data_IF_491018667245
#
_entry.id   IF_491018667245
#
_cell.length_a   1.000
_cell.length_b   1.000
_cell.length_c   1.000
_cell.angle_alpha   90.00
_cell.angle_beta   90.00
_cell.angle_gamma   90.00
#
_symmetry.space_group_name_H-M   'P 1'
#
loop_
_entity.id
_entity.type
_entity.pdbx_description
1 polymer ?
#
# COMPACT_ATOMS: atom_id res chain seq x y z
N UNK A 1 1.19 -15.47 22.04
CA UNK A 1 1.50 -15.50 21.21
C UNK A 1 0.71 -14.01 20.22
N UNK A 2 1.75 -13.37 19.41
CA UNK A 2 1.41 -11.97 19.11
C UNK A 2 0.24 -12.36 17.48
N UNK A 3 -0.62 -11.53 17.14
CA UNK A 3 -1.15 -11.80 15.84
C UNK A 3 -0.14 -11.52 14.22
N UNK A 4 0.19 -11.99 13.39
CA UNK A 4 1.14 -11.65 11.99
C UNK A 4 -0.07 -11.80 10.62
N UNK A 5 -0.17 -11.48 9.81
CA UNK A 5 -0.62 -11.53 8.86
C UNK A 5 0.02 -12.49 7.43
N UNK A 6 -0.49 -13.14 7.17
CA UNK A 6 0.04 -13.54 5.45
C UNK A 6 -0.98 -12.88 4.63
N UNK A 7 0.22 -11.49 3.87
CA UNK A 7 -1.01 -10.97 2.53
C UNK A 7 -1.53 -11.84 1.63
N UNK A 8 -0.20 -13.23 1.45
CA UNK A 8 -0.21 -13.95 0.44
C UNK A 8 -1.87 -14.86 0.23
N UNK A 9 -2.23 -14.52 1.94
CA UNK A 9 -3.96 -15.24 1.69
C UNK A 9 -4.97 -14.32 2.37
N UNK A 10 -4.45 -13.18 2.75
CA UNK A 10 -5.17 -11.97 3.19
C UNK A 10 -6.29 -11.80 2.20
N UNK A 11 -7.58 -11.74 2.46
CA UNK A 11 -8.32 -10.76 1.60
C UNK A 11 -8.90 -9.28 1.88
N UNK A 12 -8.32 -8.86 2.72
CA UNK A 12 -8.69 -7.52 2.90
C UNK A 12 -9.98 -6.96 3.76
N UNK A 13 -10.30 -8.16 4.24
CA UNK A 13 -11.87 -8.22 4.84
C UNK A 13 -12.17 -7.52 6.05
N UNK A 14 -10.81 -6.76 6.84
CA UNK A 14 -11.15 -5.81 7.99
C UNK A 14 -11.47 -6.73 9.39
N UNK A 15 -12.04 -7.75 9.13
CA UNK A 15 -12.81 -8.31 10.65
C UNK A 15 -11.26 -8.37 11.40
N UNK A 16 -10.15 -8.55 11.27
CA UNK A 16 -9.27 -8.44 12.36
C UNK A 16 -9.11 -7.44 12.81
N UNK A 17 -9.33 -6.23 12.38
CA UNK A 17 -9.35 -4.65 12.92
C UNK A 17 -10.65 -4.67 13.51
N UNK A 18 -12.11 -5.51 13.40
CA UNK A 18 -13.22 -4.87 13.96
C UNK A 18 -13.23 -5.70 15.14
N UNK A 19 -12.50 -7.07 15.37
CA UNK A 19 -12.31 -7.93 16.66
C UNK A 19 -11.73 -7.52 17.30
N UNK A 20 -10.79 -6.25 17.39
CA UNK A 20 -9.58 -6.25 17.92
C UNK A 20 -10.21 -5.08 18.88
N UNK A 21 -10.33 -5.83 20.70
CA UNK A 21 -10.54 -4.96 21.25
C UNK A 21 -9.66 -3.64 21.65
N UNK A 22 -8.90 -4.08 21.48
CA UNK A 22 -7.67 -3.23 22.50
C UNK A 22 -7.17 -2.10 20.93
N UNK A 23 -7.69 -2.48 19.95
CA UNK A 23 -7.14 -1.05 18.74
C UNK A 23 -5.59 -1.71 18.49
N UNK A 24 -5.47 -2.93 18.60
CA UNK A 24 -3.65 -2.99 18.21
C UNK A 24 -3.21 -3.30 16.58
N UNK A 25 -4.37 -3.32 15.65
CA UNK A 25 -3.91 -3.02 14.44
C UNK A 25 -5.36 -2.18 13.72
N UNK A 26 -5.14 -1.94 12.54
CA UNK A 26 -5.42 -0.78 12.10
C UNK A 26 -5.22 -0.35 10.36
N UNK A 27 -6.19 -0.64 9.39
CA UNK A 27 -5.99 -0.29 7.82
C UNK A 27 -5.09 1.26 7.94
N UNK A 28 -4.24 0.89 6.76
CA UNK A 28 -3.38 2.55 6.33
C UNK A 28 -4.43 2.61 5.27
N UNK A 29 -4.04 3.84 4.60
CA UNK A 29 -4.45 4.48 3.38
C UNK A 29 -3.30 3.96 2.44
N UNK A 30 -2.27 3.07 2.38
CA UNK A 30 -1.69 2.19 1.68
C UNK A 30 -2.39 1.79 0.64
N UNK A 31 -2.70 1.29 -0.41
CA UNK A 31 -3.08 0.45 -1.35
C UNK A 31 -1.89 -0.26 -1.83
N UNK A 32 -1.19 0.23 -2.80
CA UNK A 32 -0.61 0.09 -3.89
C UNK A 32 0.99 -0.56 -3.14
N UNK A 33 1.11 -1.79 -2.61
CA UNK A 33 1.86 -2.16 -2.00
C UNK A 33 2.48 -3.92 -2.69
N UNK A 34 3.58 -3.41 -3.37
CA UNK A 34 4.63 -4.28 -4.31
C UNK A 34 5.61 -4.93 -3.33
N UNK A 35 5.91 -6.77 -3.24
CA UNK A 35 6.02 -6.97 -2.80
C UNK A 35 7.69 -8.19 -4.06
N UNK A 36 9.12 -8.05 -3.48
CA UNK A 36 9.61 -8.86 -4.09
C UNK A 36 9.77 -10.27 -4.31
N UNK A 37 8.85 -11.05 -3.02
CA UNK A 37 9.02 -12.23 -2.72
C UNK A 37 7.52 -12.67 -1.96
N UNK A 38 7.91 -13.94 -1.96
CA UNK A 38 6.23 -14.16 -1.38
C UNK A 38 6.68 -14.38 0.55
N UNK A 39 7.32 -14.75 1.05
CA UNK A 39 8.32 -14.71 2.35
C UNK A 39 8.22 -12.84 2.68
N UNK A 40 8.20 -12.04 1.67
CA UNK A 40 8.38 -11.14 2.85
C UNK A 40 6.59 -10.43 2.35
N UNK A 41 5.97 -11.32 2.69
CA UNK A 41 4.27 -11.18 2.19
C UNK A 41 4.28 -11.19 3.16
N UNK A 42 5.02 -12.55 4.25
CA UNK A 42 4.33 -12.89 5.61
C UNK A 42 4.51 -11.65 6.72
N UNK A 43 4.17 -10.94 7.26
CA UNK A 43 4.30 -9.96 8.24
C UNK A 43 4.15 -10.64 9.82
N UNK A 44 5.29 -10.47 10.23
CA UNK A 44 5.42 -10.65 11.66
C UNK A 44 5.11 -10.07 12.64
N UNK A 45 4.91 -9.60 13.71
CA UNK A 45 4.59 -9.10 15.19
C UNK A 45 5.48 -7.65 15.13
N UNK A 46 6.61 -8.45 14.71
CA UNK A 46 7.74 -6.82 14.73
C UNK A 46 7.24 -6.04 13.43
N UNK A 47 7.33 -6.21 12.42
CA UNK A 47 6.95 -5.58 11.17
C UNK A 47 6.38 -4.66 11.27
N UNK A 48 5.08 -5.10 12.31
CA UNK A 48 4.40 -3.86 12.37
C UNK A 48 4.55 -2.41 13.14
N UNK A 49 5.24 -2.54 14.21
CA UNK A 49 5.69 -1.54 15.01
C UNK A 49 6.79 -0.48 13.96
N UNK A 50 7.34 -1.04 12.67
CA UNK A 50 7.65 -0.21 11.73
C UNK A 50 6.95 0.89 11.23
N UNK A 51 5.79 0.57 11.20
CA UNK A 51 4.69 1.58 10.76
C UNK A 51 4.66 1.51 9.18
N UNK A 52 3.69 1.89 8.24
CA UNK A 52 3.78 2.13 7.25
C UNK A 52 4.79 2.92 6.56
N UNK A 53 5.37 2.40 5.55
CA UNK A 53 6.72 3.04 4.91
C UNK A 53 6.11 4.46 4.39
N UNK A 54 6.83 5.74 4.25
CA UNK A 54 6.77 6.56 4.24
C UNK A 54 7.44 6.85 2.74
N UNK A 55 6.42 6.76 1.90
CA UNK A 55 6.81 6.76 0.15
C UNK A 55 7.30 8.07 0.12
N UNK A 56 8.90 7.89 -0.22
CA UNK A 56 9.70 9.35 -0.90
C UNK A 56 10.24 9.57 -1.95
N UNK A 57 8.96 9.70 -2.47
CA UNK A 57 9.45 10.08 -4.21
C UNK A 57 10.60 10.89 -4.25
N UNK A 58 11.45 10.36 -5.62
CA UNK A 58 12.77 11.50 -5.34
C UNK A 58 12.36 12.90 -6.12
N UNK A 59 11.25 12.77 -6.75
CA UNK A 59 10.94 14.42 -7.17
C UNK A 59 9.63 14.35 -7.04
N UNK A 60 9.07 15.57 -6.78
CA UNK A 60 7.98 16.08 -5.91
C UNK A 60 6.82 15.65 -6.89
N UNK A 61 5.34 15.25 -6.49
CA UNK A 61 4.24 14.71 -7.79
C UNK A 61 4.04 16.25 -8.69
N UNK A 62 3.55 15.96 -9.78
CA UNK A 62 3.49 17.21 -10.66
C UNK A 62 2.11 17.08 -10.91
N UNK A 63 1.14 17.60 -10.81
CA UNK A 63 0.01 17.85 -11.63
C UNK A 63 -0.10 17.61 -12.98
N UNK A 64 -0.71 16.71 -13.16
CA UNK A 64 -1.02 16.51 -14.97
C UNK A 64 -2.13 16.38 -15.81
N UNK A 65 -2.10 16.85 -16.84
CA UNK A 65 -3.72 16.37 -17.38
C UNK A 65 -3.41 15.05 -18.76
N UNK A 66 -4.23 13.94 -18.69
CA UNK A 66 -4.17 13.03 -19.60
C UNK A 66 -4.59 13.64 -21.17
N UNK A 67 -3.82 13.09 -21.70
CA UNK A 67 -4.21 13.99 -23.01
C UNK A 67 -3.95 12.80 -24.43
N UNK A 68 -4.98 12.21 -25.28
CA UNK A 68 -5.07 11.00 -26.20
C UNK A 68 -4.45 11.49 -27.48
N UNK A 69 -3.26 10.91 -27.65
CA UNK A 69 -1.94 11.03 -28.43
C UNK A 69 -2.45 9.71 -29.65
N UNK A 70 -2.93 9.53 -30.85
CA UNK A 70 -3.08 8.49 -32.23
C UNK A 70 -2.36 7.71 -31.88
N UNK A 71 -1.11 7.92 -31.74
CA UNK A 71 0.25 7.15 -31.80
C UNK A 71 0.78 6.89 -30.22
N UNK A 72 0.79 7.78 -29.61
CA UNK A 72 1.38 6.88 -28.01
C UNK A 72 0.44 6.99 -27.01
N UNK A 73 -1.62 6.71 -27.78
CA UNK A 73 -1.82 5.94 -26.52
C UNK A 73 -1.91 7.79 -25.54
N UNK A 74 -2.80 7.24 -24.10
CA UNK A 74 -2.10 8.73 -23.32
C UNK A 74 -1.36 8.49 -22.73
N UNK A 75 -0.80 9.96 -23.26
CA UNK A 75 0.39 11.04 -22.67
C UNK A 75 -0.16 12.09 -21.68
N UNK A 76 0.64 12.68 -20.94
CA UNK A 76 0.71 13.12 -19.79
C UNK A 76 1.37 14.30 -20.25
N UNK A 77 0.38 15.82 -19.84
CA UNK A 77 1.12 16.90 -19.91
C UNK A 77 0.69 18.04 -18.81
N UNK A 78 1.91 18.50 -18.32
CA UNK A 78 2.15 19.35 -17.04
C UNK A 78 0.65 19.89 -17.38
N UNK A 79 0.09 19.81 -15.78
CA UNK A 79 -1.32 20.87 -15.59
C UNK A 79 -0.56 22.07 -14.48
N UNK A 80 -0.13 22.61 -15.04
CA UNK A 80 -0.14 24.46 -14.32
C UNK A 80 -1.13 24.50 -13.44
#
# INVERSE_FOLDING_TARGET
RYPGINYTRCIFCGFCVDICPTGAIEHVSIHDVAFDSFEAQIFKPKDFETGPPKVRYKKPPRRVKPRMDPKRGITYEPAD
#
